data_IF_769763173014
#
_entry.id   IF_769763173014
#
_cell.length_a   1.000
_cell.length_b   1.000
_cell.length_c   1.000
_cell.angle_alpha   90.00
_cell.angle_beta   90.00
_cell.angle_gamma   90.00
#
_symmetry.space_group_name_H-M   'P 1'
#
loop_
_entity.id
_entity.type
_entity.pdbx_description
1 polymer ?
#
# COMPACT_ATOMS: atom_id res chain seq x y z
N UNK A 1 2.94 13.40 -1.82
CA UNK A 1 3.62 12.73 -1.35
C UNK A 1 2.52 11.93 0.27
N UNK A 2 1.69 10.83 0.61
CA UNK A 2 1.03 10.47 1.51
C UNK A 2 1.70 9.08 1.99
N UNK A 3 1.63 9.41 3.89
CA UNK A 3 1.34 8.05 4.71
C UNK A 3 0.13 7.62 4.86
N UNK A 4 0.36 6.08 4.96
CA UNK A 4 -0.51 5.34 5.25
C UNK A 4 -0.31 4.60 6.63
N UNK A 5 -0.90 4.84 7.86
CA UNK A 5 -0.45 4.19 8.78
C UNK A 5 -1.19 2.58 8.68
N UNK A 6 -1.46 1.69 8.30
CA UNK A 6 -2.37 0.29 8.17
C UNK A 6 -1.66 -0.64 9.16
N UNK A 7 -0.85 -0.18 10.38
CA UNK A 7 -0.43 -1.19 11.19
C UNK A 7 -1.74 -2.22 12.35
N UNK A 8 -2.37 -3.07 12.76
CA UNK A 8 -3.10 -3.79 13.49
C UNK A 8 -4.16 -4.02 12.87
N UNK A 9 -3.81 -3.58 11.10
CA UNK A 9 -5.06 -4.08 10.50
C UNK A 9 -4.96 -5.08 9.86
N UNK A 10 -5.74 -5.97 9.35
CA UNK A 10 -5.71 -7.31 8.89
C UNK A 10 -5.94 -7.02 7.33
N UNK A 11 -5.92 -8.03 6.36
CA UNK A 11 -6.37 -8.14 5.02
C UNK A 11 -7.93 -7.89 5.15
N UNK A 12 -8.39 -7.40 4.10
CA UNK A 12 -8.11 -6.44 3.05
C UNK A 12 -7.57 -5.28 3.07
N UNK A 13 -7.84 -4.68 4.64
CA UNK A 13 -7.94 -3.35 5.01
C UNK A 13 -6.77 -2.19 4.43
N UNK A 14 -5.39 -2.44 4.84
CA UNK A 14 -3.81 -2.06 3.88
C UNK A 14 -4.31 -1.50 2.71
N UNK A 15 -4.36 -2.68 1.71
CA UNK A 15 -4.89 -2.77 0.38
C UNK A 15 -5.82 -2.01 0.02
N UNK A 16 -7.08 -2.40 0.15
CA UNK A 16 -8.40 -1.38 0.38
C UNK A 16 -7.77 0.23 0.15
N UNK A 17 -7.16 0.68 1.72
CA UNK A 17 -6.42 2.06 1.78
C UNK A 17 -5.37 2.65 0.78
N UNK A 18 -4.46 1.87 0.63
CA UNK A 18 -3.44 2.27 -0.39
C UNK A 18 -4.63 2.31 -1.78
N UNK A 19 -5.15 1.38 -2.35
CA UNK A 19 -5.92 1.48 -3.47
C UNK A 19 -6.41 3.05 -3.94
N UNK A 20 -7.17 3.58 -2.47
CA UNK A 20 -7.79 4.23 -2.30
C UNK A 20 -7.04 5.68 -2.77
N UNK A 21 -6.13 5.98 -2.00
CA UNK A 21 -5.07 6.88 -2.17
C UNK A 21 -4.45 6.74 -3.59
N UNK A 22 -4.71 6.05 -4.02
CA UNK A 22 -3.71 5.79 -5.75
C UNK A 22 -4.60 6.69 -6.72
N UNK A 23 -5.99 5.86 -6.35
CA UNK A 23 -7.48 6.33 -7.12
C UNK A 23 -7.54 8.14 -6.84
N UNK A 24 -7.65 8.39 -5.59
CA UNK A 24 -7.47 9.79 -5.29
C UNK A 24 -6.78 10.51 -6.28
N UNK A 25 -5.89 10.45 -6.60
CA UNK A 25 -4.48 10.64 -7.44
C UNK A 25 -3.00 11.38 -6.55
N UNK A 26 -2.80 10.30 -5.38
CA UNK A 26 -1.68 10.28 -5.22
C UNK A 26 -1.03 9.46 -6.19
N UNK A 27 0.66 10.28 -6.62
CA UNK A 27 1.26 9.54 -6.91
C UNK A 27 2.70 9.28 -6.37
N UNK A 28 2.51 8.97 -4.93
CA UNK A 28 3.23 8.24 -4.37
C UNK A 28 3.01 8.15 -2.81
N UNK A 29 2.76 6.84 -2.50
CA UNK A 29 2.22 6.77 -1.07
C UNK A 29 3.04 5.82 -0.87
N UNK A 30 3.05 5.81 0.86
CA UNK A 30 4.30 4.78 2.04
C UNK A 30 3.19 4.49 2.37
N UNK A 31 3.19 2.92 2.93
CA UNK A 31 2.58 2.72 4.08
C UNK A 31 3.09 1.52 4.47
N UNK A 32 2.88 1.92 5.83
CA UNK A 32 3.42 1.05 7.04
C UNK A 32 1.89 0.06 7.46
N UNK A 33 2.42 -1.91 7.51
CA UNK A 33 1.80 -2.75 8.17
C UNK A 33 2.77 -4.15 8.19
N UNK A 34 2.20 -4.29 9.28
CA UNK A 34 2.15 -5.27 9.61
C UNK A 34 1.88 -6.47 9.69
N UNK A 35 0.83 -6.58 8.85
CA UNK A 35 -0.12 -7.81 8.57
C UNK A 35 1.60 -9.26 8.05
N UNK A 36 1.54 -10.21 7.77
CA UNK A 36 3.07 -10.75 7.18
C UNK A 36 2.04 -11.25 5.65
N UNK A 37 0.94 -11.06 5.59
CA UNK A 37 0.32 -11.05 4.05
C UNK A 37 0.37 -10.02 3.07
N UNK A 38 0.45 -8.54 3.98
CA UNK A 38 0.72 -7.39 3.19
C UNK A 38 1.51 -7.10 2.28
N UNK A 39 2.53 -7.58 1.54
CA UNK A 39 3.51 -7.54 0.74
C UNK A 39 2.55 -7.56 -0.56
N UNK A 40 1.86 -9.12 -0.71
CA UNK A 40 1.59 -9.86 -1.92
C UNK A 40 0.00 -9.08 -2.13
N UNK A 41 -0.50 -8.47 -1.26
CA UNK A 41 -1.84 -7.85 -1.39
C UNK A 41 -1.74 -6.42 -1.89
N UNK A 42 -0.70 -4.97 -0.84
CA UNK A 42 -0.62 -4.41 -1.97
C UNK A 42 0.01 -4.61 -2.90
N UNK A 43 0.80 -5.42 -3.35
CA UNK A 43 1.22 -5.51 -4.56
C UNK A 43 0.07 -5.35 -5.59
N UNK A 44 -0.93 -6.43 -5.24
CA UNK A 44 -1.97 -6.66 -6.15
C UNK A 44 -3.00 -5.41 -6.14
N UNK A 45 -2.77 -4.58 -4.94
CA UNK A 45 -4.04 -3.65 -4.91
C UNK A 45 -3.08 -2.39 -6.08
N UNK A 46 -2.00 -2.28 -5.75
CA UNK A 46 -1.40 -1.03 -6.84
C UNK A 46 -1.18 -1.25 -7.99
N UNK A 47 -1.10 -2.96 -8.78
CA UNK A 47 -1.18 -3.19 -9.34
C UNK A 47 -2.48 -2.99 -10.67
N UNK A 48 -3.50 -2.89 -9.63
CA UNK A 48 -4.86 -2.89 -10.38
C UNK A 48 -5.38 -1.49 -10.67
N UNK A 49 -4.48 -0.59 -10.06
CA UNK A 49 -4.69 0.63 -10.30
C UNK A 49 -3.57 1.54 -11.20
N UNK A 50 -2.38 0.64 -11.95
CA UNK A 50 -1.53 1.22 -12.63
C UNK A 50 -0.26 1.62 -12.02
N UNK A 51 -0.03 1.46 -10.52
CA UNK A 51 0.71 1.92 -9.86
C UNK A 51 1.66 0.56 -9.61
N UNK A 52 3.27 0.85 -9.11
CA UNK A 52 4.13 -0.33 -9.01
C UNK A 52 4.51 -0.16 -7.58
N UNK A 53 4.68 -1.23 -6.60
CA UNK A 53 5.32 -1.19 -5.30
C UNK A 53 6.54 -2.14 -4.93
N UNK A 54 6.84 -1.10 -4.14
CA UNK A 54 8.58 -1.95 -3.81
C UNK A 54 8.43 -1.53 -2.13
N UNK A 55 9.44 -2.84 -1.53
CA UNK A 55 9.83 -2.40 -0.42
C UNK A 55 10.66 -1.40 -0.09
N UNK A 56 10.64 -0.81 1.20
CA UNK A 56 11.52 0.00 1.53
C UNK A 56 12.17 -0.44 3.18
N UNK A 57 11.46 -0.81 3.66
CA UNK A 57 12.05 -1.28 4.60
C UNK A 57 10.62 -2.51 5.33
N UNK A 58 11.47 -3.15 6.48
CA UNK A 58 10.57 -4.37 7.20
C UNK A 58 9.08 -3.97 7.43
N UNK A 59 7.90 -3.92 7.07
CA UNK A 59 6.83 -3.75 7.03
C UNK A 59 6.11 -2.36 6.13
N UNK A 60 7.34 -1.68 5.71
CA UNK A 60 7.49 -0.52 5.18
C UNK A 60 7.37 -0.41 3.26
N UNK A 61 6.25 -0.22 2.52
CA UNK A 61 5.91 -0.41 1.21
C UNK A 61 5.75 1.16 1.02
N UNK A 62 6.40 0.97 -0.13
CA UNK A 62 6.26 2.38 -1.32
C UNK A 62 5.27 2.32 -3.03
N UNK A 63 4.51 2.73 -2.78
CA UNK A 63 3.51 2.74 -4.03
C UNK A 63 3.64 4.02 -4.72
N UNK A 64 4.18 3.72 -6.33
CA UNK A 64 4.51 4.66 -7.29
C UNK A 64 3.71 4.62 -8.32
N UNK A 65 2.80 5.49 -8.53
CA UNK A 65 2.18 5.55 -9.96
C UNK A 65 2.96 6.04 -11.06
#
# INVERSE_FOLDING_TARGET
MIHIDARGMRCPWPAIRLARALRDGATVVEITADDPRAGGELASAAAAVGATLRVVADGVFRAER
#
